data_IF_222586849531
#
_entry.id   IF_222586849531
#
_cell.length_a   1.000
_cell.length_b   1.000
_cell.length_c   1.000
_cell.angle_alpha   90.00
_cell.angle_beta   90.00
_cell.angle_gamma   90.00
#
_symmetry.space_group_name_H-M   'P 1'
#
loop_
_entity.id
_entity.type
_entity.pdbx_description
1 polymer ?
#
# COMPACT_ATOMS: atom_id res chain seq x y z
N UNK A 1 10.91 -2.88 12.26
CA UNK A 1 10.50 -1.35 11.74
C UNK A 1 9.41 -0.93 12.55
N UNK A 2 9.38 0.51 12.85
CA UNK A 2 9.07 0.77 14.06
C UNK A 2 7.37 1.49 13.39
N UNK A 3 7.79 1.35 11.94
CA UNK A 3 6.32 2.27 11.39
C UNK A 3 5.01 0.69 11.83
N UNK A 4 5.98 -0.51 11.46
CA UNK A 4 4.83 -1.65 12.24
C UNK A 4 4.16 -1.78 13.64
N UNK A 5 5.13 -1.45 14.44
CA UNK A 5 4.58 -1.40 15.95
C UNK A 5 3.10 -0.21 16.09
N UNK A 6 3.70 0.94 15.26
CA UNK A 6 2.87 2.38 15.21
C UNK A 6 1.30 1.87 14.68
N UNK A 7 1.40 1.02 13.93
CA UNK A 7 -0.29 0.46 13.45
C UNK A 7 -0.61 -0.34 14.32
N UNK A 8 -0.29 -0.68 15.81
CA UNK A 8 -1.02 -1.40 16.43
C UNK A 8 -2.27 -0.23 17.38
N UNK A 9 -1.56 0.83 17.11
CA UNK A 9 -2.06 2.02 17.89
C UNK A 9 -3.13 3.22 16.76
N UNK A 10 -2.35 3.12 15.45
CA UNK A 10 -3.24 3.84 14.32
C UNK A 10 -4.09 3.07 13.88
N UNK A 11 -4.02 1.65 13.65
CA UNK A 11 -5.36 1.02 12.83
C UNK A 11 -7.17 0.89 14.39
N UNK A 12 -7.70 1.37 14.08
CA UNK A 12 -8.68 1.13 14.77
C UNK A 12 -10.01 0.50 13.80
N UNK A 13 -10.05 -0.26 14.35
CA UNK A 13 -11.34 -1.23 14.15
C UNK A 13 -12.80 -0.30 13.51
N UNK A 14 -13.31 0.74 14.41
CA UNK A 14 -14.45 0.97 13.76
C UNK A 14 -14.03 2.54 13.64
N UNK A 15 -12.94 2.73 13.26
CA UNK A 15 -12.28 4.22 12.54
C UNK A 15 -13.58 4.70 12.06
N UNK A 16 -13.78 6.21 11.84
CA UNK A 16 -14.05 7.36 10.99
C UNK A 16 -13.23 8.39 10.79
N UNK A 17 -13.49 8.05 9.07
CA UNK A 17 -12.89 9.02 8.31
C UNK A 17 -13.03 10.58 8.17
N UNK A 18 -12.26 11.53 8.27
CA UNK A 18 -12.49 12.76 8.13
C UNK A 18 -13.58 13.11 6.84
N UNK A 19 -12.74 11.99 5.73
CA UNK A 19 -13.51 11.96 4.41
C UNK A 19 -14.71 11.44 4.46
N UNK A 20 -15.79 11.77 4.25
CA UNK A 20 -16.64 11.36 4.07
C UNK A 20 -17.38 9.94 2.80
N UNK A 21 -16.57 10.07 1.60
CA UNK A 21 -16.41 9.20 0.81
C UNK A 21 -16.30 7.75 1.70
N UNK A 22 -14.89 8.01 2.16
CA UNK A 22 -14.17 6.63 2.94
C UNK A 22 -15.40 5.69 4.07
N UNK A 23 -16.07 6.82 4.46
CA UNK A 23 -16.83 6.50 5.40
C UNK A 23 -18.01 5.58 4.54
N UNK A 24 -18.37 5.88 3.58
CA UNK A 24 -19.37 4.93 2.64
C UNK A 24 -19.31 3.85 1.94
N UNK A 25 -18.18 3.90 1.09
CA UNK A 25 -17.50 2.57 0.78
C UNK A 25 -17.69 1.54 1.27
N UNK A 26 -18.52 0.42 0.51
CA UNK A 26 -18.73 -0.78 0.91
C UNK A 26 -17.48 -1.79 1.16
N UNK A 27 -16.47 -1.84 2.22
CA UNK A 27 -15.35 -2.93 2.21
C UNK A 27 -15.99 -4.08 1.88
N UNK A 28 -16.73 -4.49 2.37
CA UNK A 28 -17.16 -6.32 2.24
C UNK A 28 -17.45 -6.57 0.88
N UNK A 29 -18.16 -5.71 0.27
CA UNK A 29 -18.83 -6.20 -0.94
C UNK A 29 -18.49 -5.69 -2.24
N UNK A 30 -16.86 -4.61 -1.84
CA UNK A 30 -16.07 -4.01 -3.23
C UNK A 30 -14.93 -4.61 -2.75
N UNK A 31 -14.12 -4.54 -4.06
CA UNK A 31 -12.21 -4.71 -4.06
C UNK A 31 -11.87 -2.95 -4.20
N UNK A 32 -11.55 -2.87 -3.09
CA UNK A 32 -11.66 -1.13 -2.97
C UNK A 32 -9.70 -1.25 -2.91
N UNK A 33 -9.60 -0.86 -4.07
CA UNK A 33 -7.46 -0.38 -4.14
C UNK A 33 -7.12 0.68 -3.72
N UNK A 34 -6.39 0.29 -2.95
CA UNK A 34 -5.77 2.36 -2.35
C UNK A 34 -4.23 2.29 -3.73
N UNK A 35 -4.92 3.03 -4.50
CA UNK A 35 -3.63 3.82 -5.07
C UNK A 35 -2.44 5.30 -4.28
N UNK A 36 -1.30 5.52 -4.70
CA UNK A 36 -0.36 6.06 -4.69
C UNK A 36 0.54 6.30 -5.47
N UNK A 37 0.17 7.70 -6.45
CA UNK A 37 1.69 7.52 -7.77
C UNK A 37 2.36 8.64 -7.35
N UNK A 38 3.40 9.38 -6.88
CA UNK A 38 4.06 10.87 -6.98
C UNK A 38 5.20 10.79 -7.28
N UNK A 39 6.32 9.85 -7.25
CA UNK A 39 7.20 9.68 -7.27
C UNK A 39 8.32 10.18 -8.89
N UNK A 40 8.71 11.59 -9.03
CA UNK A 40 9.15 12.35 -9.87
C UNK A 40 9.77 11.55 -11.36
N UNK A 41 10.26 10.04 -10.93
CA UNK A 41 10.55 8.91 -12.01
C UNK A 41 9.31 8.62 -12.81
N UNK A 42 8.06 8.96 -11.90
CA UNK A 42 7.11 8.26 -13.17
C UNK A 42 6.66 9.52 -13.65
N UNK A 43 6.91 10.88 -13.90
CA UNK A 43 6.45 12.00 -14.64
C UNK A 43 6.16 11.89 -15.93
N UNK A 44 5.56 12.09 -16.60
CA UNK A 44 5.24 12.13 -18.00
C UNK A 44 4.43 10.30 -18.64
N UNK A 45 5.36 9.89 -19.37
CA UNK A 45 4.84 8.59 -20.28
C UNK A 45 4.47 7.47 -19.22
N UNK A 46 5.18 7.19 -17.99
CA UNK A 46 5.15 6.20 -17.37
C UNK A 46 4.42 6.47 -16.14
N UNK A 47 3.63 7.53 -15.76
CA UNK A 47 2.17 7.85 -15.34
C UNK A 47 1.17 8.23 -16.23
N UNK A 48 1.23 8.25 -17.45
CA UNK A 48 -0.28 7.95 -17.89
C UNK A 48 -0.32 6.52 -18.37
N UNK A 49 0.62 5.64 -18.54
CA UNK A 49 0.32 4.48 -18.95
C UNK A 49 -0.06 3.84 -17.43
N UNK A 50 0.63 4.04 -16.45
CA UNK A 50 0.52 3.15 -14.96
C UNK A 50 -1.29 3.96 -14.55
N UNK A 51 -1.65 5.24 -14.97
CA UNK A 51 -3.18 5.82 -14.89
C UNK A 51 -4.00 5.24 -15.67
N UNK A 52 -3.74 4.83 -16.84
CA UNK A 52 -4.68 4.23 -17.97
C UNK A 52 -4.96 2.97 -17.60
N UNK A 53 -3.89 2.11 -17.13
CA UNK A 53 -4.16 0.55 -16.34
C UNK A 53 -4.83 0.74 -15.29
N UNK A 54 -4.81 1.56 -14.19
CA UNK A 54 -5.87 2.05 -12.93
C UNK A 54 -7.46 2.05 -13.47
N UNK A 55 -7.57 3.06 -14.75
CA UNK A 55 -8.89 3.11 -15.52
C UNK A 55 -9.25 1.74 -15.59
N UNK A 56 -8.57 1.46 -16.65
CA UNK A 56 -8.80 -0.51 -17.18
C UNK A 56 -9.05 -1.00 -16.21
N UNK A 57 -8.56 -1.50 -15.32
CA UNK A 57 -8.46 -2.57 -14.00
C UNK A 57 -10.21 -2.03 -13.22
N UNK A 58 -10.71 -0.51 -13.26
CA UNK A 58 -11.82 -0.14 -12.81
C UNK A 58 -12.87 -0.52 -13.83
N UNK A 59 -12.45 -0.19 -14.84
CA UNK A 59 -13.78 -0.35 -16.09
C UNK A 59 -14.13 -1.86 -16.11
N UNK A 60 -13.41 -2.64 -16.12
CA UNK A 60 -13.22 -4.15 -16.32
C UNK A 60 -13.94 -4.90 -15.11
N UNK A 61 -13.71 -4.43 -14.14
CA UNK A 61 -14.22 -5.18 -12.96
C UNK A 61 -15.02 -4.37 -12.06
N UNK A 62 -16.54 -4.78 -12.15
CA UNK A 62 -17.60 -3.93 -11.56
C UNK A 62 -17.64 -3.65 -9.94
N UNK A 63 -16.87 -4.51 -9.53
CA UNK A 63 -16.96 -4.50 -8.34
C UNK A 63 -15.58 -4.00 -7.25
N UNK A 64 -14.59 -3.35 -8.55
CA UNK A 64 -13.45 -2.58 -8.09
C UNK A 64 -14.10 -1.15 -7.70
N UNK A 65 -13.54 -0.42 -6.78
CA UNK A 65 -13.24 0.89 -6.27
C UNK A 65 -11.71 1.42 -5.83
N UNK A 66 -11.63 2.30 -6.88
CA UNK A 66 -10.21 3.20 -7.04
C UNK A 66 -10.02 3.82 -5.92
N UNK A 67 -9.38 4.21 -5.00
CA UNK A 67 -9.06 5.15 -3.99
C UNK A 67 -7.82 6.17 -4.23
N UNK A 68 -7.60 7.25 -4.63
CA UNK A 68 -6.21 7.81 -4.95
C UNK A 68 -6.25 8.95 -3.81
N UNK A 69 -5.53 8.94 -2.83
CA UNK A 69 -5.11 10.58 -2.17
C UNK A 69 -3.78 10.88 -3.20
N UNK A 70 -4.58 11.86 -4.10
CA UNK A 70 -4.01 12.37 -4.95
C UNK A 70 -2.77 13.47 -4.12
N UNK A 71 -1.43 13.39 -4.51
CA UNK A 71 0.08 14.12 -4.21
C UNK A 71 -0.41 15.74 -4.62
N UNK A 72 -0.05 16.38 -4.04
CA UNK A 72 -0.82 17.96 -4.02
C UNK A 72 0.18 18.66 -5.25
N UNK A 73 1.43 17.52 -5.71
CA UNK A 73 1.91 18.45 -6.85
C UNK A 73 1.71 18.79 -8.27
N UNK A 74 1.19 19.66 -9.03
CA UNK A 74 0.59 20.16 -9.96
C UNK A 74 0.56 18.85 -11.11
N UNK A 75 1.69 18.62 -11.27
CA UNK A 75 1.99 17.39 -12.63
C UNK A 75 1.34 16.18 -12.22
N UNK A 76 1.03 15.44 -10.77
CA UNK A 76 0.39 14.37 -10.42
C UNK A 76 -0.63 14.81 -10.83
N UNK A 77 -1.86 15.80 -10.09
CA UNK A 77 -3.01 16.51 -9.86
C UNK A 77 -3.45 16.54 -11.44
N UNK A 78 -2.90 17.05 -12.38
CA UNK A 78 -3.32 16.90 -13.43
C UNK A 78 -3.16 15.51 -14.60
N UNK A 79 -2.51 14.96 -14.19
CA UNK A 79 -2.20 13.32 -14.74
C UNK A 79 -3.17 12.72 -14.07
N UNK A 80 -4.07 12.48 -12.72
CA UNK A 80 -4.62 12.11 -12.17
C UNK A 80 -6.08 12.97 -12.50
N UNK A 81 -6.48 14.23 -12.88
CA UNK A 81 -7.39 14.73 -13.15
C UNK A 81 -7.92 14.11 -14.91
N UNK A 82 -6.68 14.16 -15.71
CA UNK A 82 -6.99 13.81 -17.11
C UNK A 82 -7.34 12.23 -17.51
N UNK A 83 -6.34 11.52 -16.69
CA UNK A 83 -6.71 10.26 -16.92
C UNK A 83 -7.58 9.15 -16.15
N UNK A 84 -8.42 9.95 -14.66
CA UNK A 84 -8.81 9.48 -14.24
C UNK A 84 -10.23 10.04 -13.47
N UNK A 85 -10.62 11.28 -13.93
CA UNK A 85 -11.26 11.52 -13.42
C UNK A 85 -12.96 11.21 -14.22
N UNK A 86 -14.20 11.46 -13.30
CA UNK A 86 -15.30 11.44 -14.51
C UNK A 86 -15.94 10.10 -14.07
N UNK A 87 -14.80 8.89 -13.73
CA UNK A 87 -15.41 7.97 -13.36
C UNK A 87 -16.27 7.31 -12.09
N UNK A 88 -17.38 6.72 -12.17
CA UNK A 88 -18.07 7.01 -11.10
C UNK A 88 -17.23 5.62 -9.72
N UNK A 89 -16.39 4.84 -9.88
CA UNK A 89 -15.59 3.99 -9.11
C UNK A 89 -14.20 4.64 -8.86
N UNK A 90 -13.50 5.82 -9.24
CA UNK A 90 -12.38 5.98 -9.38
C UNK A 90 -12.79 7.26 -7.95
N UNK A 91 -12.38 6.92 -7.22
CA UNK A 91 -12.16 8.35 -6.05
C UNK A 91 -10.73 9.16 -6.11
N UNK A 92 -10.73 10.42 -6.78
CA UNK A 92 -9.34 11.45 -6.35
C UNK A 92 -9.47 11.73 -5.22
N UNK A 93 -9.22 11.77 -4.26
CA UNK A 93 -9.38 12.90 -2.80
C UNK A 93 -7.88 13.36 -2.45
N UNK A 94 -8.39 14.42 -1.32
CA UNK A 94 -7.02 14.91 -0.83
C UNK A 94 -6.24 14.11 -0.07
N UNK A 95 -4.41 14.29 0.18
CA UNK A 95 -3.80 13.74 0.93
C UNK A 95 -4.32 13.52 2.11
N UNK A 96 -4.15 11.73 2.86
CA UNK A 96 -4.68 11.84 3.85
C UNK A 96 -3.68 12.04 4.99
N UNK A 97 -3.54 11.79 6.14
CA UNK A 97 -2.67 11.87 7.59
C UNK A 97 -2.69 10.40 7.43
N UNK A 98 -1.56 10.22 8.34
CA UNK A 98 -0.88 9.19 8.80
C UNK A 98 -1.85 7.73 9.30
N UNK A 99 -2.99 8.41 9.95
CA UNK A 99 -4.02 7.59 10.76
C UNK A 99 -5.25 7.09 9.72
N UNK A 100 -5.87 8.21 8.84
CA UNK A 100 -6.18 8.04 7.89
C UNK A 100 -5.82 6.96 6.49
N UNK A 101 -4.51 7.01 6.89
CA UNK A 101 -3.87 6.13 5.63
C UNK A 101 -3.60 4.72 5.89
N UNK A 102 -3.77 4.62 7.42
CA UNK A 102 -3.16 3.44 7.54
C UNK A 102 -4.56 2.36 8.06
N UNK A 103 -6.06 3.29 8.58
CA UNK A 103 -7.02 2.81 8.01
C UNK A 103 -7.78 2.71 6.86
N UNK A 104 -7.40 3.05 6.31
CA UNK A 104 -7.97 2.92 4.81
C UNK A 104 -6.94 1.67 4.22
N UNK A 105 -5.53 1.69 4.49
CA UNK A 105 -5.09 0.67 4.23
C UNK A 105 -5.44 -0.76 4.85
N UNK A 106 -5.65 -0.45 5.93
CA UNK A 106 -6.08 -1.96 6.93
C UNK A 106 -7.74 -2.71 6.40
N UNK A 107 -8.54 -1.37 5.69
CA UNK A 107 -9.54 -1.87 5.06
C UNK A 107 -9.93 -2.48 3.82
N UNK A 108 -8.50 -1.73 2.47
CA UNK A 108 -8.74 -1.60 1.13
C UNK A 108 -8.48 -3.59 0.89
N UNK A 109 -8.39 -3.41 -0.95
CA UNK A 109 -8.30 -4.91 -0.85
C UNK A 109 -6.85 -5.56 -1.52
N UNK A 110 -6.48 -4.86 -1.83
CA UNK A 110 -4.90 -4.81 -2.10
C UNK A 110 -4.11 -2.82 -2.67
N UNK A 111 -2.82 -2.87 -2.43
CA UNK A 111 -1.89 -1.37 -2.61
C UNK A 111 -1.36 -1.43 -3.77
N UNK A 112 -1.70 -0.18 -4.63
CA UNK A 112 -0.96 -0.33 -6.05
C UNK A 112 -0.22 1.12 -5.65
N UNK A 113 1.34 0.83 -5.41
CA UNK A 113 2.21 2.04 -5.47
C UNK A 113 3.26 2.11 -5.52
N UNK A 114 4.12 3.52 -5.50
CA UNK A 114 5.48 3.70 -5.88
C UNK A 114 6.23 4.39 -4.49
N UNK A 115 5.48 4.57 -3.54
CA UNK A 115 5.75 4.49 -2.14
C UNK A 115 6.68 3.38 -1.44
N UNK A 116 8.01 3.82 -1.07
CA UNK A 116 8.81 2.72 -0.79
C UNK A 116 8.30 2.48 1.28
N UNK A 117 7.37 3.65 1.51
CA UNK A 117 7.19 3.33 2.79
C UNK A 117 5.67 2.34 3.42
N UNK A 118 4.98 2.54 2.18
CA UNK A 118 3.84 1.33 1.77
C UNK A 118 4.13 0.22 0.95
N UNK A 119 5.54 -0.28 0.93
CA UNK A 119 5.42 -1.64 0.58
C UNK A 119 6.33 -2.33 1.80
N UNK A 120 6.44 -1.33 3.02
CA UNK A 120 6.98 -2.13 4.12
C UNK A 120 5.25 -1.96 5.45
N UNK A 121 4.37 -1.49 5.39
CA UNK A 121 3.20 -1.14 6.23
C UNK A 121 2.28 -1.89 5.51
N UNK A 122 2.17 -2.05 4.75
CA UNK A 122 0.97 -2.85 3.39
C UNK A 122 0.46 -4.50 3.91
N UNK A 123 2.31 -4.95 3.42
CA UNK A 123 1.96 -6.66 3.54
C UNK A 123 2.24 -6.62 5.48
N UNK A 124 2.42 -5.69 6.73
CA UNK A 124 1.66 -5.73 7.40
C UNK A 124 0.32 -5.86 8.39
N UNK A 125 -0.27 -6.07 7.63
CA UNK A 125 -1.35 -6.12 7.45
C UNK A 125 -2.35 -7.34 6.71
N UNK A 126 -1.71 -7.82 5.89
CA UNK A 126 -2.01 -8.95 4.77
C UNK A 126 -2.72 -8.36 3.63
N UNK A 127 -1.82 -7.38 2.63
CA UNK A 127 -2.17 -6.63 2.18
C UNK A 127 -1.45 -6.59 0.56
N UNK A 128 -1.83 -7.46 0.08
CA UNK A 128 -0.92 -7.71 -1.29
C UNK A 128 -0.12 -5.89 -1.93
N UNK A 129 0.57 -5.87 -2.89
CA UNK A 129 1.22 -4.89 -3.06
C UNK A 129 1.83 -5.14 -4.40
N UNK A 130 1.34 -3.88 -5.29
CA UNK A 130 1.98 -4.08 -6.94
C UNK A 130 2.63 -2.76 -6.71
N UNK A 131 4.19 -2.92 -6.69
CA UNK A 131 5.10 -1.92 -7.04
C UNK A 131 4.90 -0.96 -8.63
N UNK A 132 4.55 0.36 -8.28
CA UNK A 132 4.33 0.96 -9.58
C UNK A 132 5.70 1.74 -10.00
N UNK A 133 6.75 0.77 -10.19
CA UNK A 133 8.11 1.06 -10.27
C UNK A 133 8.96 0.46 -11.38
N UNK A 134 10.42 0.89 -11.90
CA UNK A 134 10.55 -0.24 -12.80
C UNK A 134 11.48 -1.06 -11.62
N UNK A 135 12.11 -0.20 -10.68
CA UNK A 135 13.00 -0.76 -9.63
C UNK A 135 12.47 -0.34 -8.44
N UNK A 136 12.63 -1.79 -7.02
CA UNK A 136 12.98 -0.90 -5.66
C UNK A 136 13.36 -0.98 -4.72
N UNK A 137 13.91 -0.58 -4.14
CA UNK A 137 14.52 -0.51 -3.16
C UNK A 137 14.33 -1.39 -1.76
N UNK A 138 13.54 -2.00 -1.80
CA UNK A 138 12.86 -3.14 -1.04
C UNK A 138 13.00 -4.22 -1.61
N UNK A 139 14.19 -5.23 -2.12
CA UNK A 139 14.26 -6.01 -2.49
C UNK A 139 13.86 -7.78 -1.54
N UNK A 140 14.25 -7.43 -0.09
CA UNK A 140 13.96 -8.22 0.59
C UNK A 140 12.32 -8.62 0.49
N UNK A 141 11.37 -7.54 0.81
CA UNK A 141 9.83 -7.78 0.06
C UNK A 141 9.37 -8.75 -0.66
N UNK A 142 10.30 -7.91 -2.34
CA UNK A 142 9.89 -9.20 -3.22
C UNK A 142 10.49 -10.41 -3.49
N UNK A 143 11.46 -11.03 -2.52
CA UNK A 143 11.88 -12.27 -2.18
C UNK A 143 10.83 -13.01 -0.88
N UNK A 144 10.42 -12.05 -0.30
CA UNK A 144 9.12 -13.21 0.86
C UNK A 144 8.30 -13.26 0.26
N UNK A 145 7.90 -12.39 -0.56
CA UNK A 145 6.39 -12.55 -2.15
C UNK A 145 5.38 -11.77 -1.30
N UNK A 146 5.66 -10.81 -0.59
CA UNK A 146 4.80 -9.94 -0.25
C UNK A 146 4.78 -8.60 -0.64
N UNK A 147 5.62 -8.23 -1.73
CA UNK A 147 5.37 -7.09 -2.95
C UNK A 147 5.56 -8.06 -4.38
N UNK A 148 4.94 -7.01 -5.21
CA UNK A 148 5.37 -7.68 -6.89
C UNK A 148 5.30 -6.62 -7.43
N UNK A 149 6.67 -6.68 -8.31
CA UNK A 149 7.12 -4.89 -9.14
C UNK A 149 6.23 -5.24 -10.02
N UNK A 150 5.03 -4.40 -10.25
CA UNK A 150 4.07 -4.06 -11.77
C UNK A 150 5.40 -3.57 -12.44
N UNK A 151 6.18 -2.40 -12.51
CA UNK A 151 6.71 -1.26 -13.33
C UNK A 151 6.13 -0.36 -13.78
N UNK A 152 5.80 0.65 -14.93
CA UNK A 152 5.33 1.05 -15.52
C UNK A 152 4.82 1.05 -16.72
N UNK A 153 4.39 0.12 -17.38
CA UNK A 153 3.91 0.05 -18.52
C UNK A 153 2.44 -0.91 -18.50
N UNK A 154 1.33 -0.01 -18.80
CA UNK A 154 0.19 0.13 -19.10
C UNK A 154 -0.53 -1.77 -18.83
N UNK A 155 0.03 -2.36 -20.15
CA UNK A 155 -0.50 -3.97 -19.60
C UNK A 155 0.31 -4.81 -19.06
N UNK A 156 1.61 -4.11 -18.49
CA UNK A 156 2.22 -5.35 -16.99
C UNK A 156 1.20 -4.75 -15.70
N UNK A 157 0.74 -3.37 -15.79
CA UNK A 157 0.30 -2.82 -14.35
C UNK A 157 -0.98 -3.47 -14.59
N UNK A 158 -2.09 -3.32 -15.68
CA UNK A 158 -3.29 -4.32 -16.40
C UNK A 158 -3.25 -5.20 -15.34
N UNK A 159 -2.47 -6.41 -16.24
CA UNK A 159 -2.81 -7.96 -16.42
C UNK A 159 -2.35 -8.25 -14.88
N UNK A 160 -1.19 -7.39 -14.25
CA UNK A 160 -0.76 -8.16 -12.58
C UNK A 160 -2.09 -7.93 -11.78
N UNK A 161 -2.27 -6.12 -11.81
CA UNK A 161 -3.11 -6.08 -11.25
C UNK A 161 -4.57 -7.05 -10.78
N UNK A 162 -5.12 -7.67 -12.60
CA UNK A 162 -6.44 -8.02 -13.05
C UNK A 162 -6.18 -9.65 -12.50
N UNK A 163 -4.95 -10.06 -12.37
CA UNK A 163 -4.65 -11.03 -12.06
C UNK A 163 -4.88 -11.43 -10.20
N UNK A 164 -4.83 -10.37 -9.76
CA UNK A 164 -4.86 -10.49 -8.15
C UNK A 164 -6.77 -10.12 -7.45
N UNK A 165 -7.36 -9.98 -8.87
CA UNK A 165 -8.62 -9.43 -8.47
C UNK A 165 -9.03 -10.76 -8.87
N UNK A 166 -8.64 -11.59 -10.21
CA UNK A 166 -9.41 -12.79 -10.27
C UNK A 166 -9.14 -14.00 -9.93
N UNK A 167 -7.68 -14.36 -9.27
CA UNK A 167 -7.19 -15.53 -8.99
C UNK A 167 -7.03 -15.21 -7.59
N UNK A 168 -7.75 -16.08 -6.57
CA UNK A 168 -7.83 -15.97 -4.98
C UNK A 168 -6.93 -16.64 -4.66
N UNK A 169 -5.71 -17.46 -5.20
CA UNK A 169 -4.73 -18.19 -5.11
C UNK A 169 -3.46 -17.58 -4.91
N UNK A 170 -3.62 -16.13 -6.16
CA UNK A 170 -2.24 -15.38 -6.09
C UNK A 170 -2.31 -14.60 -5.15
N UNK A 171 -3.55 -14.22 -5.22
CA UNK A 171 -4.28 -12.78 -3.97
C UNK A 171 -3.51 -13.56 -2.63
N UNK A 172 -4.14 -14.17 -1.97
CA UNK A 172 -3.49 -15.21 -1.01
C UNK A 172 -2.27 -15.57 -0.36
N UNK A 173 -1.52 -15.77 -1.74
CA UNK A 173 -0.12 -16.41 -1.68
C UNK A 173 0.56 -14.99 -0.87
N UNK A 174 0.39 -13.70 -1.54
CA UNK A 174 0.85 -12.55 -1.04
C UNK A 174 0.10 -11.67 0.00
N UNK A 175 -0.76 -12.12 0.22
CA UNK A 175 -1.72 -12.19 1.80
C UNK A 175 -0.75 -12.42 3.09
N UNK A 176 -0.89 -13.49 2.45
CA UNK A 176 -0.27 -14.55 3.66
C UNK A 176 1.12 -14.56 3.99
N UNK A 177 1.84 -13.85 2.82
CA UNK A 177 3.30 -14.49 3.06
C UNK A 177 4.09 -13.32 4.13
N UNK A 178 5.23 -13.67 4.49
CA UNK A 178 5.84 -12.82 6.24
C UNK A 178 6.22 -11.74 5.58
N UNK A 179 5.98 -10.92 6.28
CA UNK A 179 6.13 -9.58 6.09
C UNK A 179 8.15 -9.38 6.57
N UNK A 180 8.76 -8.74 6.01
CA UNK A 180 10.28 -9.03 6.25
C UNK A 180 10.72 -7.77 7.30
N UNK A 181 9.68 -6.76 7.39
CA UNK A 181 9.64 -5.41 7.80
C UNK A 181 9.51 -5.62 9.37
N UNK A 182 9.13 -6.49 9.91
CA UNK A 182 8.46 -6.29 11.25
C UNK A 182 7.66 -7.35 11.93
N UNK A 183 7.42 -7.50 12.87
CA UNK A 183 6.43 -8.60 13.88
C UNK A 183 5.56 -7.20 15.10
N UNK A 184 5.85 -6.07 14.71
CA UNK A 184 4.87 -4.87 15.78
C UNK A 184 6.00 -5.15 16.52
N UNK A 185 7.46 -5.64 17.10
CA UNK A 185 7.97 -5.42 18.42
C UNK A 185 9.39 -4.57 18.27
N UNK A 186 9.54 -3.71 17.14
CA UNK A 186 10.65 -3.22 17.16
C UNK A 186 11.20 -1.95 18.06
N UNK A 187 9.86 -1.31 18.52
CA UNK A 187 10.51 -0.31 19.78
C UNK A 187 10.49 -0.79 21.07
N UNK A 188 10.33 -2.03 21.39
CA UNK A 188 10.37 -2.92 22.58
C UNK A 188 12.45 -3.27 22.63
N UNK A 189 12.64 -4.02 21.09
CA UNK A 189 13.60 -4.31 21.23
C UNK A 189 14.37 -3.12 21.15
N UNK A 190 14.27 -1.63 20.17
CA UNK A 190 15.27 -0.85 20.70
C UNK A 190 15.51 -0.09 21.95
N UNK A 191 14.25 -0.39 22.83
CA UNK A 191 14.50 -0.30 23.83
C UNK A 191 15.49 -0.56 25.03
N UNK A 192 14.98 -2.35 24.99
CA UNK A 192 15.92 -2.91 25.61
C UNK A 192 17.67 -3.37 24.86
N UNK A 193 17.84 -3.00 23.49
CA UNK A 193 19.29 -2.63 22.93
C UNK A 193 19.78 -1.44 24.00
N UNK A 194 19.04 -0.50 24.00
CA UNK A 194 19.63 1.16 24.83
C UNK A 194 19.91 0.44 26.20
N UNK A 195 18.55 -0.35 27.11
CA UNK A 195 19.10 -0.55 28.25
C UNK A 195 20.36 -1.26 28.39
N UNK A 196 20.25 -2.52 27.67
CA UNK A 196 21.69 -3.54 27.58
C UNK A 196 23.02 -2.61 27.22
N UNK A 197 23.08 -1.78 26.52
CA UNK A 197 24.31 -0.99 25.86
C UNK A 197 24.68 -0.63 27.31
N UNK A 198 23.63 -0.08 27.93
CA UNK A 198 23.99 1.25 29.44
C UNK A 198 24.21 0.40 30.71
N UNK A 199 24.02 -0.81 30.07
CA UNK A 199 24.06 -1.72 31.74
C UNK A 199 23.13 -2.00 32.70
N UNK A 200 22.13 -1.70 32.03
CA UNK A 200 20.52 -1.42 32.84
C UNK A 200 19.85 -2.63 32.81
N UNK A 201 19.92 -3.59 31.98
CA UNK A 201 19.46 -4.81 31.90
C UNK A 201 20.92 -5.68 31.23
N UNK A 202 20.73 -6.94 31.85
CA UNK A 202 21.67 -7.96 32.02
C UNK A 202 22.28 -9.01 30.61
N UNK A 203 20.97 -8.92 29.92
CA UNK A 203 20.91 -9.67 28.46
C UNK A 203 20.43 -8.64 27.38
N UNK A 204 21.33 -9.19 26.47
CA UNK A 204 21.10 -8.51 24.79
C UNK A 204 19.45 -8.42 24.40
N UNK A 205 18.87 -7.55 23.81
CA UNK A 205 17.78 -7.44 23.03
C UNK A 205 17.40 -9.04 21.92
N UNK A 206 16.27 -9.51 22.18
CA UNK A 206 15.93 -10.91 21.04
C UNK A 206 16.30 -10.63 19.44
N UNK A 207 16.47 -10.66 18.82
CA UNK A 207 16.45 -10.26 17.56
C UNK A 207 15.48 -10.52 16.46
N UNK A 208 15.10 -9.95 15.93
CA UNK A 208 14.22 -10.19 14.98
C UNK A 208 14.35 -11.25 13.88
N UNK A 209 13.42 -12.81 13.97
CA UNK A 209 13.92 -13.27 12.65
C UNK A 209 12.97 -13.42 12.30
N UNK A 210 12.38 -12.82 10.47
CA UNK A 210 11.27 -13.09 9.44
C UNK A 210 11.34 -15.18 9.36
N UNK A 211 10.04 -15.20 9.88
CA UNK A 211 9.46 -16.68 9.99
C UNK A 211 8.97 -16.96 9.02
#
# INVERSE_FOLDING_TARGET
NTVIDAMATTVVKDYHFSTRLLNELDYDRKKVILVTCHRRENYGAPMEHIMTALRRLAESHGEVELVYPVHLSPVVREAAEKYLAGHPRIHLIDPLDVEEMHNLMARCYLVMTDSGGLQEEAPAMGKPVLVLRRETERPEAIAAGTVQLAGTEEETVFRLGARLLEEPQAYERMAHAVNPYGDGFACRRIADAIEWHFGLRPEPPQAFRAQ
#
